data_IF_828561710605
#
_entry.id   IF_828561710605
#
_cell.length_a   1.000
_cell.length_b   1.000
_cell.length_c   1.000
_cell.angle_alpha   90.00
_cell.angle_beta   90.00
_cell.angle_gamma   90.00
#
_symmetry.space_group_name_H-M   'P 1'
#
loop_
_entity.id
_entity.type
_entity.pdbx_description
1 polymer ?
#
# COMPACT_ATOMS: atom_id res chain seq x y z
N UNK A 1 10.38 -11.56 -1.18
CA UNK A 1 10.69 -11.07 -0.43
C UNK A 1 9.80 -12.49 0.92
N UNK A 2 9.12 -12.95 0.00
CA UNK A 2 7.57 -14.53 1.12
C UNK A 2 8.86 -14.94 2.12
N UNK A 3 10.15 -15.52 0.88
CA UNK A 3 10.76 -16.51 1.22
C UNK A 3 11.60 -16.04 2.09
N UNK A 4 11.96 -14.79 2.47
CA UNK A 4 12.76 -14.37 3.27
C UNK A 4 12.03 -13.98 5.11
N UNK A 5 10.78 -14.36 4.96
CA UNK A 5 9.65 -14.29 6.40
C UNK A 5 9.36 -12.57 6.49
N UNK A 6 9.54 -11.62 5.88
CA UNK A 6 9.36 -10.37 6.06
C UNK A 6 7.52 -10.08 6.52
N UNK A 7 7.72 -9.82 7.86
CA UNK A 7 6.41 -9.47 7.94
C UNK A 7 5.31 -8.77 7.57
N UNK A 8 6.12 -7.31 6.78
CA UNK A 8 5.06 -6.18 6.28
C UNK A 8 6.05 -5.29 5.42
N UNK A 9 5.07 -5.29 4.04
CA UNK A 9 5.34 -4.89 3.54
C UNK A 9 4.63 -2.83 3.26
N UNK A 10 5.54 -1.71 2.80
CA UNK A 10 4.88 -0.65 2.84
C UNK A 10 5.03 -0.54 1.17
N UNK A 11 3.96 0.16 0.82
CA UNK A 11 3.69 0.81 -0.53
C UNK A 11 3.08 1.83 -0.55
N UNK A 12 4.01 2.86 -1.50
CA UNK A 12 4.02 4.46 -1.19
C UNK A 12 3.03 5.14 -2.38
N UNK A 13 1.89 5.10 -2.08
CA UNK A 13 1.07 6.12 -2.92
C UNK A 13 0.65 7.50 -2.99
N UNK A 14 1.57 7.98 -2.61
CA UNK A 14 1.70 9.30 -2.66
C UNK A 14 2.65 9.52 -3.86
N UNK A 15 2.04 10.35 -4.66
CA UNK A 15 2.90 11.07 -6.28
C UNK A 15 3.96 11.38 -6.11
N UNK A 16 4.42 12.40 -5.22
CA UNK A 16 5.48 13.38 -4.76
C UNK A 16 6.65 12.31 -4.29
N UNK A 17 6.82 11.30 -3.95
CA UNK A 17 7.60 10.05 -3.18
C UNK A 17 8.76 9.68 -4.56
N UNK A 18 9.33 9.75 -4.21
CA UNK A 18 10.81 9.00 -5.09
C UNK A 18 10.16 7.37 -5.07
N UNK A 19 9.78 6.86 -4.25
CA UNK A 19 9.13 5.70 -4.01
C UNK A 19 8.03 5.47 -4.42
N UNK A 20 6.93 6.01 -5.12
CA UNK A 20 6.24 6.35 -5.65
C UNK A 20 5.47 5.28 -6.05
N UNK A 21 4.30 4.04 -5.88
CA UNK A 21 3.67 2.80 -6.37
C UNK A 21 2.99 3.51 -7.42
N UNK A 22 2.50 3.30 -7.96
CA UNK A 22 1.11 3.41 -9.01
C UNK A 22 0.18 1.97 -8.09
N UNK A 23 -1.22 2.10 -8.50
CA UNK A 23 -2.10 0.98 -8.06
C UNK A 23 -1.80 -0.20 -9.15
N UNK A 24 -1.42 -0.15 -10.58
CA UNK A 24 -0.99 -0.89 -11.00
C UNK A 24 -0.16 -2.04 -10.68
N UNK A 25 1.05 -1.50 -10.48
CA UNK A 25 2.05 -2.12 -10.08
C UNK A 25 1.58 -2.91 -8.78
N UNK A 26 1.15 -1.95 -7.51
CA UNK A 26 0.72 -2.45 -6.59
C UNK A 26 -0.31 -3.85 -6.87
N UNK A 27 -0.93 -4.00 -7.66
CA UNK A 27 -1.51 -5.64 -8.33
C UNK A 27 -0.46 -6.26 -8.64
N UNK A 28 0.62 -5.87 -9.00
CA UNK A 28 1.56 -6.91 -10.00
C UNK A 28 2.33 -7.49 -8.61
N UNK A 29 2.59 -6.21 -7.42
CA UNK A 29 3.23 -6.99 -6.43
C UNK A 29 2.13 -7.86 -5.24
N UNK A 30 0.64 -7.31 -5.34
CA UNK A 30 -0.07 -7.99 -3.91
C UNK A 30 -0.21 -9.35 -4.73
N UNK A 31 -0.23 -9.47 -6.34
CA UNK A 31 -0.73 -11.19 -7.30
C UNK A 31 0.98 -12.01 -6.25
N UNK A 32 1.87 -11.55 -5.73
CA UNK A 32 2.99 -12.40 -5.72
C UNK A 32 2.88 -12.09 -3.78
N UNK A 33 2.58 -11.63 -3.21
CA UNK A 33 2.62 -11.69 -1.53
C UNK A 33 1.59 -11.97 -1.07
N UNK A 34 0.10 -11.99 -1.34
CA UNK A 34 -1.11 -11.61 -0.84
C UNK A 34 -1.09 -12.74 0.16
N UNK A 35 -1.85 -12.77 1.33
CA UNK A 35 -1.66 -13.77 2.27
C UNK A 35 -0.28 -14.22 3.10
N UNK A 36 0.71 -14.13 2.31
CA UNK A 36 2.00 -13.87 2.93
C UNK A 36 2.66 -13.22 3.65
N UNK A 37 2.53 -12.08 3.34
CA UNK A 37 3.10 -10.70 3.69
C UNK A 37 1.87 -9.67 3.68
N UNK A 38 2.02 -8.78 5.13
CA UNK A 38 1.01 -7.77 5.35
C UNK A 38 1.09 -6.73 4.31
N UNK A 39 0.13 -6.55 3.73
CA UNK A 39 0.64 -5.02 2.86
C UNK A 39 0.11 -3.60 3.05
N UNK A 40 0.89 -2.34 3.79
CA UNK A 40 0.64 -1.69 4.33
C UNK A 40 0.58 -0.52 2.95
N UNK A 41 -0.77 0.23 2.85
CA UNK A 41 -0.85 1.61 2.06
C UNK A 41 -0.20 2.93 2.70
N UNK A 42 0.73 3.11 2.58
CA UNK A 42 1.40 4.70 2.94
C UNK A 42 0.63 5.60 2.15
N UNK A 43 0.12 6.83 2.17
CA UNK A 43 -0.96 7.67 2.04
C UNK A 43 -0.43 9.11 2.83
N UNK A 44 -0.66 10.52 1.73
CA UNK A 44 -0.24 12.06 2.63
C UNK A 44 -1.53 12.43 2.09
N UNK A 45 -2.34 13.03 2.69
CA UNK A 45 -3.22 14.41 2.49
C UNK A 45 -4.55 13.84 1.76
N UNK A 46 -5.63 13.82 2.08
CA UNK A 46 -7.29 13.62 1.56
C UNK A 46 -6.74 12.29 0.78
N UNK A 47 -6.29 11.40 0.98
CA UNK A 47 -5.98 10.14 -0.15
C UNK A 47 -7.19 8.69 0.66
N UNK A 48 -8.42 9.39 0.89
CA UNK A 48 -9.27 8.01 2.06
C UNK A 48 -9.84 7.58 0.50
N UNK A 49 -10.54 8.16 -0.70
CA UNK A 49 -11.31 7.41 -1.59
C UNK A 49 -10.21 6.28 -1.96
N UNK A 50 -8.85 6.91 -2.46
CA UNK A 50 -8.10 5.41 -2.91
C UNK A 50 -7.76 4.51 -2.08
N UNK A 51 -7.56 4.96 -1.01
CA UNK A 51 -7.27 4.07 0.20
C UNK A 51 -8.39 2.76 0.12
N UNK A 52 -9.88 3.33 0.67
CA UNK A 52 -10.49 2.35 0.51
C UNK A 52 -10.42 1.86 -0.88
N UNK A 53 -10.41 2.06 -2.17
CA UNK A 53 -10.69 1.20 -3.66
C UNK A 53 -9.16 -0.14 -3.45
N UNK A 54 -8.37 0.55 -2.63
CA UNK A 54 -7.02 0.08 -2.94
C UNK A 54 -7.51 -1.39 -2.12
N UNK A 55 -8.11 -1.36 -0.61
CA UNK A 55 -8.46 -1.98 0.30
C UNK A 55 -9.18 -2.74 -0.17
N UNK A 56 -10.57 -2.33 -0.71
CA UNK A 56 -11.64 -3.37 -1.53
C UNK A 56 -10.99 -4.46 -2.82
N UNK A 57 -10.13 -4.00 -3.49
CA UNK A 57 -9.42 -4.40 -4.35
C UNK A 57 -8.38 -5.70 -4.06
N UNK A 58 -8.39 -5.45 -2.58
CA UNK A 58 -7.66 -6.04 -2.24
C UNK A 58 -5.89 -6.15 -2.23
N UNK A 59 -5.51 -4.80 -2.42
CA UNK A 59 -4.16 -4.78 -2.75
C UNK A 59 -3.60 -4.35 -1.64
N UNK A 60 -4.37 -3.47 -0.60
CA UNK A 60 -3.57 -3.48 0.37
C UNK A 60 -4.14 -4.33 1.44
N UNK A 61 -3.36 -4.58 2.91
CA UNK A 61 -4.56 -5.00 4.10
C UNK A 61 -4.46 -3.71 4.94
N UNK A 62 -3.81 -3.05 4.80
CA UNK A 62 -4.06 -1.74 6.19
C UNK A 62 -3.02 -0.39 5.72
N UNK A 63 -4.04 0.64 5.95
CA UNK A 63 -4.00 2.21 5.79
C UNK A 63 -2.76 2.76 6.76
N UNK A 64 -1.91 3.25 6.07
CA UNK A 64 -1.08 4.30 7.18
C UNK A 64 -1.09 5.73 6.43
N UNK A 65 -1.59 6.39 7.29
CA UNK A 65 -1.94 7.64 7.01
C UNK A 65 -0.63 8.57 7.79
N UNK A 66 -0.35 9.49 6.66
CA UNK A 66 1.29 10.18 7.24
C UNK A 66 0.96 12.01 6.79
N UNK A 67 0.88 12.68 7.61
CA UNK A 67 0.15 14.46 7.60
C UNK A 67 -0.36 15.06 8.71
N UNK A 68 -0.77 15.91 8.55
CA UNK A 68 -1.35 16.94 9.56
C UNK A 68 -2.77 16.57 9.29
N UNK A 69 -3.34 15.24 10.06
CA UNK A 69 -4.83 15.21 9.80
C UNK A 69 -5.28 15.73 11.07
N UNK A 70 -5.83 16.95 11.05
CA UNK A 70 -7.07 17.52 11.88
C UNK A 70 -8.52 17.05 11.39
#
# INVERSE_FOLDING_TARGET
LAELKVAALGLNFWPSSKRYCSPENASTIASHVAGDILRVGVFVNNSLPLAIELIDECLIDIVQLHGDET
#
